data_IF_522604419265
#
_entry.id   IF_522604419265
#
_cell.length_a   1.000
_cell.length_b   1.000
_cell.length_c   1.000
_cell.angle_alpha   90.00
_cell.angle_beta   90.00
_cell.angle_gamma   90.00
#
_symmetry.space_group_name_H-M   'P 1'
#
loop_
_entity.id
_entity.type
_entity.pdbx_description
1 polymer ?
#
# COMPACT_ATOMS: atom_id res chain seq x y z
N UNK A 1 -12.86 1.41 9.32
CA UNK A 1 -11.39 2.33 9.40
C UNK A 1 -9.93 1.90 8.52
N UNK A 2 -9.73 2.93 7.21
CA UNK A 2 -8.64 2.58 5.99
C UNK A 2 -7.50 2.72 6.49
N UNK A 3 -6.15 2.19 5.94
CA UNK A 3 -5.20 2.49 6.08
C UNK A 3 -4.81 3.10 4.52
N UNK A 4 -3.80 4.11 4.43
CA UNK A 4 -3.06 3.90 2.67
C UNK A 4 -1.97 3.49 3.23
N UNK A 5 -1.38 2.58 2.60
CA UNK A 5 -0.40 1.67 2.51
C UNK A 5 0.85 2.07 1.74
N UNK A 6 1.81 2.37 1.92
CA UNK A 6 3.08 2.86 1.19
C UNK A 6 3.87 1.70 0.81
N UNK A 7 4.06 1.10 -0.31
CA UNK A 7 5.07 0.33 -0.68
C UNK A 7 6.02 0.79 -1.94
N UNK A 8 7.17 -0.04 -1.77
CA UNK A 8 8.23 0.70 -2.53
C UNK A 8 9.02 -1.08 -2.86
N UNK A 9 9.21 -1.44 -4.07
CA UNK A 9 9.88 -2.57 -4.30
C UNK A 9 10.66 -2.81 -4.16
N UNK A 10 11.28 -3.68 -3.77
CA UNK A 10 13.35 -3.57 -3.65
C UNK A 10 14.25 -3.78 -4.96
N UNK A 11 13.01 -4.32 -5.89
CA UNK A 11 14.06 -5.42 -7.31
C UNK A 11 14.03 -4.31 -8.10
N UNK A 12 12.50 -3.14 -8.39
CA UNK A 12 12.61 -2.02 -9.75
C UNK A 12 12.42 -0.54 -8.80
N UNK A 13 12.47 -0.90 -7.50
CA UNK A 13 12.16 1.04 -6.73
C UNK A 13 10.93 1.48 -7.28
N UNK A 14 9.88 0.74 -7.63
CA UNK A 14 8.94 1.21 -7.87
C UNK A 14 7.45 1.16 -6.83
N UNK A 15 7.31 2.75 -6.94
CA UNK A 15 6.69 3.45 -5.91
C UNK A 15 5.03 2.69 -5.69
N UNK A 16 4.11 2.89 -5.26
CA UNK A 16 3.15 2.95 -5.23
C UNK A 16 2.21 2.23 -3.97
N UNK A 17 0.70 2.87 -3.69
CA UNK A 17 0.14 3.20 -2.84
C UNK A 17 -1.44 2.64 -2.78
N UNK A 18 -1.80 1.75 -1.91
CA UNK A 18 -3.23 1.10 -1.67
C UNK A 18 -3.98 1.96 -0.90
N UNK A 19 -4.91 1.88 -0.64
CA UNK A 19 -5.78 1.65 0.66
C UNK A 19 -6.67 0.27 1.09
N UNK A 20 -6.71 0.14 1.88
CA UNK A 20 -7.00 -1.16 2.46
C UNK A 20 -8.11 -1.24 3.93
N UNK A 21 -8.43 -1.83 4.19
CA UNK A 21 -8.93 -2.02 6.11
C UNK A 21 -8.21 -2.20 6.58
N UNK A 22 -6.87 -3.14 6.11
CA UNK A 22 -5.70 -3.42 6.88
C UNK A 22 -4.63 -3.23 5.90
N UNK A 23 -2.89 -3.45 7.08
CA UNK A 23 -2.15 -3.04 6.20
C UNK A 23 -1.35 -4.42 6.35
N UNK A 24 -1.39 -5.25 5.15
CA UNK A 24 -1.05 -6.00 4.52
C UNK A 24 -0.02 -6.53 3.27
N UNK A 25 0.97 -7.10 3.00
CA UNK A 25 1.51 -6.83 1.80
C UNK A 25 1.04 -7.32 0.46
N UNK A 26 1.69 -6.22 -0.36
CA UNK A 26 0.86 -6.42 -2.06
C UNK A 26 1.90 -6.60 -3.01
N UNK A 27 1.67 -6.51 -4.23
CA UNK A 27 2.43 -6.97 -5.41
C UNK A 27 3.20 -6.23 -6.20
N UNK A 28 4.11 -5.99 -6.59
CA UNK A 28 4.56 -4.27 -7.12
C UNK A 28 4.09 -4.59 -8.63
N UNK A 29 3.08 -3.50 -9.24
CA UNK A 29 2.35 -3.52 -10.29
C UNK A 29 3.49 -3.62 -11.56
N UNK A 30 4.50 -3.28 -11.16
CA UNK A 30 5.95 -2.88 -12.83
C UNK A 30 6.08 -4.51 -12.47
N UNK A 31 7.25 -4.93 -11.93
CA UNK A 31 7.70 -6.19 -12.23
C UNK A 31 7.35 -7.40 -11.35
N UNK A 32 5.70 -7.32 -10.96
CA UNK A 32 5.69 -8.56 -10.35
C UNK A 32 6.05 -9.18 -9.39
N UNK A 33 6.77 -8.32 -8.32
CA UNK A 33 7.23 -9.44 -7.08
C UNK A 33 6.29 -9.53 -5.94
N UNK A 34 6.18 -9.84 -5.25
CA UNK A 34 5.63 -10.59 -4.36
C UNK A 34 5.85 -10.23 -2.95
N UNK A 35 4.36 -10.07 -2.13
CA UNK A 35 4.70 -10.38 -0.68
C UNK A 35 5.51 -8.97 -0.17
N UNK A 36 5.57 -7.89 -0.76
CA UNK A 36 5.77 -6.34 -0.31
C UNK A 36 5.68 -6.03 0.55
N UNK A 37 6.35 -6.06 1.73
CA UNK A 37 5.58 -5.09 2.62
C UNK A 37 5.45 -3.79 2.80
N UNK A 38 4.63 -2.73 3.22
CA UNK A 38 4.13 -1.53 3.17
C UNK A 38 5.57 -0.99 4.12
N UNK A 39 5.87 0.02 3.71
CA UNK A 39 6.98 0.56 4.47
C UNK A 39 6.95 1.65 5.40
N UNK A 40 5.41 2.90 5.13
CA UNK A 40 4.83 3.04 5.80
C UNK A 40 3.31 2.94 5.69
N UNK A 41 2.24 3.48 6.54
CA UNK A 41 0.92 3.07 6.38
C UNK A 41 0.49 4.80 7.47
N UNK A 42 -0.49 4.95 6.83
CA UNK A 42 -1.43 6.16 7.70
C UNK A 42 -2.88 6.03 7.55
N UNK A 43 -3.49 6.41 8.79
CA UNK A 43 -4.62 6.02 8.55
C UNK A 43 -5.80 7.45 7.70
N UNK A 44 -6.01 6.49 6.91
CA UNK A 44 -7.43 7.60 5.81
C UNK A 44 -9.27 7.58 6.73
N UNK A 45 -9.50 8.74 7.19
CA UNK A 45 -10.71 8.54 7.41
C UNK A 45 -11.69 8.22 6.27
N UNK A 46 -12.59 7.81 7.06
CA UNK A 46 -13.85 6.59 6.19
C UNK A 46 -15.13 8.02 6.00
N UNK A 47 -14.70 7.96 4.52
CA UNK A 47 -15.80 8.55 4.01
C UNK A 47 -16.56 9.78 3.90
N UNK A 48 -17.34 10.23 4.34
CA UNK A 48 -17.55 10.76 3.66
C UNK A 48 -18.09 11.61 3.96
N UNK A 49 -18.48 11.79 3.28
CA UNK A 49 -18.42 12.48 3.03
C UNK A 49 -18.78 13.02 3.08
N UNK A 50 -19.21 13.35 2.83
CA UNK A 50 -19.69 13.82 2.84
C UNK A 50 -19.69 14.82 2.83
#
# INVERSE_FOLDING_TARGET
>A
MLFRNFYRCARCAHEWTDVWSAMCDDDCPQCGARHMSPYKSEDVPEATDE
#
